data_IF_511164692283
#
_entry.id   IF_511164692283
#
_cell.length_a   1.000
_cell.length_b   1.000
_cell.length_c   1.000
_cell.angle_alpha   90.00
_cell.angle_beta   90.00
_cell.angle_gamma   90.00
#
_symmetry.space_group_name_H-M   'P 1'
#
loop_
_entity.id
_entity.type
_entity.pdbx_description
1 polymer ?
#
# COMPACT_ATOMS: atom_id res chain seq x y z
N UNK A 1 6.49 13.83 -3.83
CA UNK A 1 6.82 12.22 -3.33
C UNK A 1 6.84 11.75 -4.51
N UNK A 2 5.55 11.41 -5.07
CA UNK A 2 4.78 10.73 -6.04
C UNK A 2 4.39 11.88 -7.13
N UNK A 3 4.87 11.84 -8.43
CA UNK A 3 4.06 12.65 -9.39
C UNK A 3 3.95 11.90 -10.53
N UNK A 4 2.61 11.57 -11.12
CA UNK A 4 1.71 11.30 -12.48
C UNK A 4 1.50 12.75 -12.99
N UNK A 5 1.93 12.62 -14.61
CA UNK A 5 1.47 13.84 -15.32
C UNK A 5 1.10 12.85 -16.53
N UNK A 6 0.24 13.59 -17.22
CA UNK A 6 -0.99 12.59 -18.68
C UNK A 6 -0.36 11.61 -18.84
N UNK A 7 -0.61 10.88 -17.79
CA UNK A 7 -0.93 8.86 -17.23
C UNK A 7 -2.01 8.13 -18.58
N UNK A 8 -1.75 7.98 -19.30
CA UNK A 8 -2.35 6.98 -20.38
C UNK A 8 -1.79 5.81 -19.93
N UNK A 9 -2.88 5.16 -19.82
CA UNK A 9 -2.57 3.50 -19.28
C UNK A 9 -4.14 2.58 -19.37
N UNK A 10 -4.08 1.34 -18.82
CA UNK A 10 -5.12 0.24 -19.22
C UNK A 10 -5.18 -0.92 -19.09
N UNK A 11 -5.49 -1.99 -19.78
CA UNK A 11 -5.65 -3.32 -20.04
C UNK A 11 -5.65 -3.60 -21.52
N UNK A 12 -4.39 -4.69 -21.81
CA UNK A 12 -4.67 -5.18 -23.26
C UNK A 12 -4.75 -3.68 -23.87
N UNK A 13 -5.97 -3.83 -24.94
CA UNK A 13 -6.13 -2.60 -25.59
C UNK A 13 -7.09 -1.78 -25.29
N UNK A 14 -7.68 -1.65 -24.27
CA UNK A 14 -8.72 -1.29 -23.42
C UNK A 14 -8.05 0.00 -22.47
N UNK A 15 -8.37 1.09 -22.84
CA UNK A 15 -7.89 1.88 -22.63
C UNK A 15 -8.69 2.96 -21.41
N UNK A 16 -8.08 2.74 -19.60
CA UNK A 16 -8.58 3.25 -18.65
C UNK A 16 -8.22 4.79 -18.49
N UNK A 17 -7.35 5.11 -18.32
CA UNK A 17 -6.64 6.38 -18.06
C UNK A 17 -6.48 7.21 -19.08
N UNK A 18 -6.98 8.09 -19.28
CA UNK A 18 -7.33 9.30 -20.51
C UNK A 18 -6.14 10.54 -19.86
N UNK A 19 -5.02 10.82 -20.02
CA UNK A 19 -4.12 12.42 -19.71
C UNK A 19 -4.39 12.44 -17.95
N UNK A 20 -4.34 11.12 -16.85
CA UNK A 20 -4.36 11.37 -15.43
C UNK A 20 -3.23 12.07 -14.84
N UNK A 21 -3.46 12.90 -13.54
CA UNK A 21 -2.85 13.59 -13.17
C UNK A 21 -3.21 13.33 -11.93
N UNK A 22 -1.51 13.20 -11.02
CA UNK A 22 -1.40 13.65 -9.54
C UNK A 22 -0.20 13.91 -9.03
N UNK A 23 -0.67 14.14 -7.64
CA UNK A 23 0.77 14.29 -6.93
C UNK A 23 0.73 14.04 -5.28
N UNK A 24 1.36 13.44 -4.50
CA UNK A 24 1.34 12.70 -3.56
C UNK A 24 3.01 13.67 -3.04
N UNK A 25 2.60 14.37 -1.75
CA UNK A 25 3.54 15.20 -1.33
C UNK A 25 4.31 14.20 -0.01
N UNK A 26 5.64 14.93 0.49
CA UNK A 26 6.57 13.65 1.68
C UNK A 26 5.48 14.20 2.60
N UNK A 27 5.46 12.91 3.86
CA UNK A 27 4.74 12.69 4.92
C UNK A 27 3.53 13.27 5.13
N UNK A 28 2.75 12.84 4.08
CA UNK A 28 1.46 13.29 3.92
C UNK A 28 0.60 11.78 3.47
N UNK A 29 -0.86 12.08 4.08
CA UNK A 29 -1.40 11.22 3.95
C UNK A 29 -2.63 11.39 2.67
N UNK A 30 -2.75 10.76 1.47
CA UNK A 30 -3.24 11.79 0.45
C UNK A 30 -4.37 10.77 0.66
N UNK A 31 -5.93 11.02 0.18
CA UNK A 31 -7.29 10.10 -0.79
C UNK A 31 -7.29 10.15 -2.33
N UNK A 32 -7.44 9.13 -2.74
CA UNK A 32 -7.63 9.24 -4.15
C UNK A 32 -9.02 8.48 -3.97
N UNK A 33 -10.25 9.57 -4.36
CA UNK A 33 -11.19 9.07 -4.29
C UNK A 33 -12.26 8.88 -5.55
N UNK A 34 -13.06 8.09 -5.41
CA UNK A 34 -14.16 8.08 -6.75
C UNK A 34 -14.99 6.83 -6.94
N UNK A 35 -15.78 6.72 -7.59
CA UNK A 35 -16.53 5.19 -7.18
C UNK A 35 -15.69 4.27 -8.47
N UNK A 36 -16.34 2.80 -8.26
CA UNK A 36 -16.06 2.07 -9.09
C UNK A 36 -15.81 2.02 -10.51
N UNK A 37 -14.53 1.81 -11.17
CA UNK A 37 -14.65 2.01 -12.78
C UNK A 37 -13.43 3.02 -12.94
N UNK A 38 -13.28 4.45 -11.91
CA UNK A 38 -12.88 5.21 -12.44
C UNK A 38 -11.40 5.34 -12.56
N UNK A 39 -10.74 4.14 -12.57
CA UNK A 39 -9.33 4.41 -12.95
C UNK A 39 -8.36 4.03 -11.79
N UNK A 40 -9.04 4.27 -10.38
CA UNK A 40 -7.79 4.36 -8.81
C UNK A 40 -7.25 3.69 -8.98
N UNK A 41 -7.38 1.83 -8.74
CA UNK A 41 -6.40 1.04 -8.65
C UNK A 41 -5.81 0.54 -10.25
N UNK A 42 -5.84 1.33 -11.34
CA UNK A 42 -5.22 1.22 -12.54
C UNK A 42 -4.29 2.44 -12.32
N UNK A 43 -4.38 3.86 -11.97
CA UNK A 43 -3.59 4.31 -11.38
C UNK A 43 -2.26 3.53 -10.45
N UNK A 44 -2.43 3.16 -9.26
CA UNK A 44 -1.81 2.44 -8.21
C UNK A 44 -1.12 1.14 -9.20
N UNK A 45 -1.73 0.53 -10.23
CA UNK A 45 -0.91 -0.50 -10.78
C UNK A 45 0.08 0.26 -11.25
N UNK A 46 -0.49 1.07 -12.22
CA UNK A 46 0.38 1.57 -13.48
C UNK A 46 2.12 1.94 -12.17
N UNK A 47 1.84 2.98 -11.24
CA UNK A 47 2.67 3.48 -10.66
C UNK A 47 3.98 2.45 -9.72
N UNK A 48 3.08 0.84 -9.77
CA UNK A 48 4.09 0.11 -9.16
C UNK A 48 4.85 -1.01 -10.34
N UNK A 49 4.43 -0.46 -11.61
CA UNK A 49 4.89 -1.30 -12.77
C UNK A 49 4.23 -2.80 -12.32
N UNK A 50 3.00 -2.86 -12.34
CA UNK A 50 1.96 -3.76 -12.42
C UNK A 50 1.07 -3.99 -13.89
N UNK A 51 0.91 -2.99 -14.41
CA UNK A 51 1.21 -2.50 -15.76
C UNK A 51 1.60 -1.40 -16.40
N UNK A 52 1.81 -1.39 -17.49
CA UNK A 52 2.58 -0.73 -18.58
C UNK A 52 1.80 0.64 -18.89
N UNK A 53 2.64 1.68 -18.48
CA UNK A 53 2.21 3.20 -19.13
C UNK A 53 2.49 3.22 -20.40
N UNK A 54 1.62 3.85 -20.98
CA UNK A 54 1.53 3.90 -22.76
C UNK A 54 1.72 5.11 -23.06
N UNK A 55 1.84 6.16 -22.51
CA UNK A 55 1.96 7.61 -22.63
C UNK A 55 2.15 8.19 -21.58
N UNK A 56 2.88 9.49 -20.81
CA UNK A 56 2.91 10.27 -19.50
C UNK A 56 4.42 9.80 -18.72
N UNK A 57 4.60 9.67 -17.40
CA UNK A 57 5.47 10.33 -17.03
C UNK A 57 5.01 9.96 -15.39
N UNK A 58 5.39 8.97 -14.54
CA UNK A 58 5.44 8.55 -13.28
C UNK A 58 7.04 9.07 -12.52
N UNK A 59 6.82 10.00 -11.99
CA UNK A 59 8.20 9.99 -10.97
C UNK A 59 7.76 9.94 -9.60
N UNK A 60 8.57 9.09 -8.52
CA UNK A 60 9.15 8.72 -7.53
C UNK A 60 10.48 9.74 -6.98
N UNK A 61 10.21 10.11 -5.68
CA UNK A 61 11.53 11.22 -5.50
C UNK A 61 12.20 11.77 -6.38
N UNK A 62 11.65 12.33 -7.68
CA UNK A 62 12.61 12.50 -8.70
C UNK A 62 13.40 12.22 -9.66
N UNK A 63 12.93 10.60 -9.84
CA UNK A 63 13.09 9.50 -10.51
C UNK A 63 12.09 8.93 -11.33
N UNK A 64 12.05 8.71 -12.63
CA UNK A 64 11.10 7.89 -13.91
C UNK A 64 11.23 6.84 -13.17
N UNK A 65 9.95 6.37 -12.55
CA UNK A 65 9.54 5.02 -13.05
C UNK A 65 8.74 4.37 -13.54
N UNK A 66 7.96 5.01 -14.47
CA UNK A 66 7.54 4.80 -15.33
C UNK A 66 8.09 3.63 -16.02
N UNK A 67 7.27 2.04 -16.45
CA UNK A 67 7.55 0.83 -17.18
C UNK A 67 9.01 0.17 -16.56
N UNK A 68 9.47 0.69 -15.32
CA UNK A 68 10.36 -0.44 -14.49
C UNK A 68 9.42 -1.43 -13.92
N UNK A 69 10.25 -2.71 -13.87
CA UNK A 69 10.15 -3.69 -13.26
C UNK A 69 9.03 -3.44 -11.38
N UNK A 70 8.45 -4.22 -11.66
CA UNK A 70 7.91 -4.41 -9.48
C UNK A 70 9.07 -4.35 -9.11
N UNK A 71 9.87 -5.02 -8.84
CA UNK A 71 10.87 -5.44 -8.25
C UNK A 71 12.27 -3.96 -7.75
N UNK A 72 12.13 -3.26 -8.45
CA UNK A 72 12.73 -2.70 -9.03
C UNK A 72 12.29 -1.22 -7.98
N UNK A 73 10.75 -0.92 -8.42
CA UNK A 73 10.07 0.24 -7.92
C UNK A 73 10.14 -0.01 -6.23
N UNK A 74 9.85 -1.50 -5.83
CA UNK A 74 9.74 -1.34 -4.08
C UNK A 74 10.90 -1.51 -3.42
N UNK A 75 12.26 -1.42 -4.53
CA UNK A 75 13.52 -1.48 -4.30
C UNK A 75 13.67 0.09 -4.08
N UNK A 76 13.41 0.88 -4.75
CA UNK A 76 13.53 2.57 -4.53
C UNK A 76 12.34 2.74 -3.11
N UNK A 77 11.71 2.03 -2.59
CA UNK A 77 11.05 2.50 -1.49
C UNK A 77 9.46 2.31 -1.94
N UNK A 78 8.86 2.21 -3.14
CA UNK A 78 7.24 2.59 -3.16
C UNK A 78 6.52 1.13 -2.94
N UNK A 79 5.77 1.34 -2.19
CA UNK A 79 4.67 -0.37 -1.95
C UNK A 79 4.08 -0.41 -2.12
N UNK A 80 2.98 -0.87 -3.29
CA UNK A 80 1.18 -0.97 -3.28
C UNK A 80 1.18 -2.37 -2.40
N UNK A 81 -0.07 -2.05 -1.74
CA UNK A 81 -1.09 -3.41 -1.02
C UNK A 81 -2.16 -3.36 -1.05
N UNK A 82 -2.45 -4.31 -2.22
CA UNK A 82 -3.48 -4.71 -3.13
C UNK A 82 -4.60 -4.82 -2.68
N UNK A 83 -6.00 -4.32 -2.92
CA UNK A 83 -7.69 -4.72 -2.39
C UNK A 83 -8.05 -6.21 -2.01
N UNK A 84 -6.89 -7.13 -2.88
CA UNK A 84 -7.67 -8.95 -2.54
C UNK A 84 -7.08 -9.40 -1.10
N UNK A 85 -6.48 -8.82 -0.49
CA UNK A 85 -5.78 -9.29 0.85
C UNK A 85 -5.02 -10.42 0.43
N UNK A 86 -4.20 -10.43 0.08
CA UNK A 86 -3.27 -11.33 -0.51
C UNK A 86 -2.78 -11.90 0.08
N UNK A 87 -2.43 -12.79 1.00
CA UNK A 87 -1.72 -13.67 1.81
C UNK A 87 -1.28 -14.64 1.66
N UNK A 88 -0.51 -15.35 2.16
CA UNK A 88 -0.18 -17.10 2.12
C UNK A 88 -1.17 -17.56 3.21
N UNK A 89 -2.04 -18.74 2.84
CA UNK A 89 -3.16 -18.79 4.05
C UNK A 89 -2.09 -19.61 4.73
N UNK A 90 -1.29 -20.83 4.00
CA UNK A 90 -0.26 -21.80 4.88
C UNK A 90 0.80 -21.93 5.44
N UNK A 91 1.27 -20.00 5.51
CA UNK A 91 2.15 -19.53 6.32
C UNK A 91 1.47 -18.96 7.09
N UNK A 92 2.19 -18.99 8.44
CA UNK A 92 1.93 -18.30 10.30
C UNK A 92 2.18 -16.79 9.18
N UNK A 93 1.63 -15.72 10.27
CA UNK A 93 1.44 -14.29 10.19
C UNK A 93 3.14 -13.98 10.26
N UNK A 94 4.50 -14.71 11.02
CA UNK A 94 5.23 -14.05 11.14
C UNK A 94 6.17 -14.35 9.88
N UNK A 95 6.00 -15.71 9.29
CA UNK A 95 6.42 -16.07 7.77
C UNK A 95 5.85 -15.17 6.96
N UNK A 96 4.63 -14.82 6.26
CA UNK A 96 3.96 -14.25 5.67
C UNK A 96 4.39 -12.74 5.21
N UNK A 97 5.04 -11.94 7.13
CA UNK A 97 5.68 -10.95 7.25
C UNK A 97 7.09 -10.47 7.09
N UNK A 98 7.55 -11.50 7.10
CA UNK A 98 9.48 -12.31 6.56
C UNK A 98 9.28 -12.24 5.07
N UNK A 99 8.42 -12.70 4.26
CA UNK A 99 8.43 -12.09 2.62
C UNK A 99 8.45 -10.93 2.33
N UNK A 100 7.58 -9.88 3.11
CA UNK A 100 7.66 -8.74 2.94
C UNK A 100 8.89 -8.05 2.85
N UNK A 101 9.85 -8.16 3.66
CA UNK A 101 11.15 -7.88 3.50
C UNK A 101 12.37 -8.53 3.16
N UNK A 102 12.15 -9.25 2.08
CA UNK A 102 12.59 -10.38 1.23
C UNK A 102 13.72 -9.43 0.83
N UNK A 103 13.74 -8.34 0.29
CA UNK A 103 15.08 -6.82 -0.07
C UNK A 103 15.74 -6.45 0.85
N UNK A 104 15.37 -7.11 1.92
CA UNK A 104 16.37 -6.64 3.00
C UNK A 104 18.00 -6.91 3.05
N UNK A 105 18.69 -6.25 3.57
CA UNK A 105 20.16 -7.25 3.39
C UNK A 105 20.82 -7.87 4.55
N UNK A 106 20.24 -7.25 6.06
CA UNK A 106 20.43 -8.06 7.03
C UNK A 106 19.13 -8.84 7.71
N UNK A 107 20.00 -9.65 8.18
CA UNK A 107 18.88 -10.39 9.25
C UNK A 107 18.59 -8.87 10.69
N UNK A 108 19.32 -8.29 10.85
CA UNK A 108 19.17 -7.35 11.83
C UNK A 108 17.75 -6.48 11.36
N UNK A 109 17.92 -6.08 9.98
CA UNK A 109 16.92 -5.11 9.42
C UNK A 109 15.40 -5.71 9.63
N UNK A 110 15.37 -6.79 9.21
CA UNK A 110 14.30 -7.85 9.28
C UNK A 110 13.96 -8.26 10.29
N UNK A 111 14.34 -8.05 11.59
CA UNK A 111 14.20 -8.41 13.01
C UNK A 111 13.83 -6.94 13.48
N UNK A 112 14.26 -5.94 13.14
CA UNK A 112 13.47 -4.43 13.63
C UNK A 112 12.40 -4.57 12.98
N UNK A 113 12.28 -4.76 11.75
CA UNK A 113 11.34 -3.96 11.22
C UNK A 113 9.68 -5.18 11.29
N UNK A 114 10.64 -6.08 11.62
CA UNK A 114 9.05 -7.13 12.24
C UNK A 114 9.07 -6.69 13.40
N UNK A 115 9.79 -5.98 14.49
CA UNK A 115 9.39 -5.37 15.89
C UNK A 115 8.81 -4.46 15.70
N UNK A 116 8.83 -3.50 14.53
CA UNK A 116 8.37 -2.18 14.61
C UNK A 116 6.64 -2.31 13.63
N UNK A 117 6.53 -3.61 12.59
CA UNK A 117 5.43 -4.13 12.47
C UNK A 117 4.25 -4.37 13.87
N UNK A 118 4.63 -5.39 14.69
CA UNK A 118 4.10 -5.46 15.69
C UNK A 118 3.69 -4.63 17.01
N UNK A 119 4.86 -3.56 16.69
CA UNK A 119 3.98 -2.32 17.68
C UNK A 119 3.17 -1.74 17.06
N UNK A 120 3.40 -1.17 15.58
CA UNK A 120 2.07 -0.83 15.29
C UNK A 120 0.55 -1.75 15.30
N UNK A 121 0.79 -3.12 14.97
CA UNK A 121 -0.39 -3.98 15.16
C UNK A 121 -0.19 -5.62 16.04
N UNK A 122 -0.58 -5.13 17.32
CA UNK A 122 0.14 -5.81 18.68
C UNK A 122 -0.87 -7.30 18.26
N UNK A 123 -1.97 -6.89 17.89
CA UNK A 123 -3.06 -8.42 17.51
C UNK A 123 -2.13 -9.14 16.27
N UNK A 124 -1.53 -8.73 15.71
CA UNK A 124 -0.40 -9.62 14.91
C UNK A 124 0.69 -10.34 15.34
N UNK A 125 0.96 -9.48 16.75
CA UNK A 125 2.63 -10.36 17.26
C UNK A 125 1.62 -11.14 18.45
N UNK A 126 0.44 -10.87 18.98
CA UNK A 126 -0.38 -12.22 19.55
C UNK A 126 -0.92 -13.37 18.94
N UNK A 127 -0.80 -13.32 17.64
CA UNK A 127 -0.83 -14.12 16.51
C UNK A 127 0.14 -14.52 15.84
N UNK A 128 1.40 -14.48 16.16
CA UNK A 128 2.31 -14.18 15.26
C UNK A 128 2.77 -16.26 14.69
N UNK A 129 2.07 -16.85 15.31
CA UNK A 129 2.67 -18.40 14.86
C UNK A 129 1.18 -19.12 14.06
N UNK A 130 0.46 -18.20 14.19
CA UNK A 130 -1.01 -18.97 13.87
C UNK A 130 -1.16 -18.82 12.15
N UNK A 131 -1.68 -19.59 11.83
CA UNK A 131 -1.45 -19.63 9.96
C UNK A 131 -2.41 -18.21 9.70
N UNK A 132 -2.12 -17.83 8.85
CA UNK A 132 -2.95 -16.83 8.07
C UNK A 132 -4.24 -16.95 7.75
N UNK A 133 -4.32 -17.98 7.25
CA UNK A 133 -5.93 -19.18 6.87
C UNK A 133 -7.21 -18.63 8.34
N UNK A 134 -6.69 -18.63 9.54
CA UNK A 134 -7.18 -18.36 10.72
C UNK A 134 -7.59 -17.37 11.17
N UNK A 135 -6.95 -15.80 10.05
CA UNK A 135 -7.17 -14.84 10.46
C UNK A 135 -8.47 -14.35 10.30
N UNK A 136 -9.04 -13.21 11.16
CA UNK A 136 -10.29 -12.59 11.19
C UNK A 136 -9.81 -11.38 9.67
N UNK A 137 -10.80 -11.18 8.62
CA UNK A 137 -10.39 -10.24 7.85
C UNK A 137 -10.08 -8.75 8.18
N UNK A 138 -10.11 -8.07 9.24
CA UNK A 138 -9.61 -7.01 9.74
C UNK A 138 -7.49 -7.69 10.35
N UNK A 139 -7.40 -8.69 10.60
CA UNK A 139 -6.12 -9.14 10.84
C UNK A 139 -5.55 -9.29 9.51
N UNK A 140 -6.54 -10.10 8.68
CA UNK A 140 -5.64 -10.28 7.59
C UNK A 140 -5.30 -8.72 6.35
N UNK A 141 -5.91 -7.66 7.17
CA UNK A 141 -5.80 -6.41 6.09
C UNK A 141 -4.50 -5.87 6.90
N UNK A 142 -4.71 -6.11 8.23
CA UNK A 142 -3.30 -5.72 9.23
C UNK A 142 -2.14 -6.36 8.70
N UNK A 143 -2.06 -7.73 8.11
CA UNK A 143 -0.99 -8.69 7.44
C UNK A 143 -0.39 -8.08 6.65
N UNK A 144 -1.83 -7.57 5.03
CA UNK A 144 -0.91 -7.23 4.12
C UNK A 144 -0.46 -5.84 4.53
N UNK A 145 -1.01 -4.74 5.32
CA UNK A 145 -0.15 -3.70 5.55
C UNK A 145 1.13 -3.65 6.04
N UNK A 146 1.51 -4.51 6.86
CA UNK A 146 2.31 -4.85 8.02
C UNK A 146 3.49 -5.80 7.04
N UNK A 147 2.98 -6.61 6.07
CA UNK A 147 3.70 -7.61 5.33
C UNK A 147 4.53 -6.37 4.26
N UNK A 148 3.71 -4.98 3.47
CA UNK A 148 4.23 -3.88 2.90
C UNK A 148 5.38 -3.54 3.58
N UNK A 149 4.79 -3.30 4.90
CA UNK A 149 6.01 -2.32 5.79
C UNK A 149 7.36 -2.84 5.89
N UNK A 150 7.38 -4.42 5.77
CA UNK A 150 8.63 -5.43 6.22
C UNK A 150 9.90 -4.68 5.21
N UNK A 151 9.34 -4.20 4.06
CA UNK A 151 10.16 -3.45 3.05
C UNK A 151 10.77 -2.64 3.27
N UNK A 152 10.51 -1.99 4.79
CA UNK A 152 10.76 -0.35 5.00
C UNK A 152 10.10 0.19 3.62
N UNK A 153 9.40 0.88 3.37
CA UNK A 153 9.14 1.35 2.39
C UNK A 153 9.14 2.90 2.72
N UNK A 154 9.46 4.18 1.62
CA UNK A 154 9.17 5.30 1.79
C UNK A 154 7.79 6.42 1.68
N UNK A 155 6.86 5.42 0.56
CA UNK A 155 5.79 5.79 0.61
C UNK A 155 5.11 4.13 0.20
N UNK A 156 3.78 4.14 1.01
CA UNK A 156 2.74 2.94 0.77
C UNK A 156 1.46 3.36 0.08
N UNK A 157 1.07 2.34 -1.26
CA UNK A 157 -0.42 2.81 -1.28
C UNK A 157 -1.20 1.67 -1.13
N UNK A 158 -1.95 2.34 -0.60
CA UNK A 158 -3.47 1.31 -0.20
C UNK A 158 -4.38 1.02 -0.96
N UNK A 159 -5.11 0.54 -1.20
CA UNK A 159 -5.57 -0.16 -2.17
C UNK A 159 -7.50 -0.34 -1.64
N UNK A 160 -8.59 0.46 -1.13
CA UNK A 160 -9.39 0.20 -0.72
C UNK A 160 -9.21 -0.58 0.89
N UNK A 161 -8.25 -0.47 1.67
CA UNK A 161 -8.07 -0.62 3.05
C UNK A 161 -9.38 -0.61 3.81
N UNK A 162 -10.03 -0.26 3.81
CA UNK A 162 -11.25 -0.25 4.21
C UNK A 162 -12.76 -0.93 3.72
N UNK A 163 -12.39 -1.80 2.80
CA UNK A 163 -13.37 -3.19 2.02
C UNK A 163 -13.76 -4.11 2.99
N UNK A 164 -14.96 -4.39 2.96
CA UNK A 164 -15.79 -5.62 3.84
C UNK A 164 -15.33 -5.41 4.85
N UNK A 165 -14.95 -4.35 5.88
CA UNK A 165 -14.35 -4.22 7.50
C UNK A 165 -15.25 -3.69 8.17
N UNK A 166 -15.74 -4.34 9.36
CA UNK A 166 -16.59 -3.90 10.51
C UNK A 166 -15.74 -2.00 10.25
N UNK A 167 -16.70 -1.05 11.02
CA UNK A 167 -16.33 0.02 11.43
C UNK A 167 -15.66 0.13 12.44
N UNK A 168 -15.62 -0.64 13.48
CA UNK A 168 -14.73 -0.22 14.53
C UNK A 168 -12.89 -0.94 13.70
N UNK A 169 -13.30 -1.60 12.90
CA UNK A 169 -11.39 -2.06 12.88
C UNK A 169 -11.52 -1.35 11.56
N UNK A 170 -12.09 -0.72 10.37
CA UNK A 170 -11.79 0.82 10.20
C UNK A 170 -10.91 1.53 10.95
N UNK A 171 -11.30 2.10 12.11
CA UNK A 171 -11.31 2.95 12.84
C UNK A 171 -9.47 2.68 13.16
N UNK A 172 -9.72 1.20 14.13
CA UNK A 172 -8.24 1.23 14.25
C UNK A 172 -6.94 0.70 12.96
N UNK A 173 -7.57 0.27 11.87
CA UNK A 173 -6.34 0.56 10.72
C UNK A 173 -6.13 2.07 10.58
N UNK A 174 -6.68 2.78 10.62
CA UNK A 174 -6.21 4.50 10.23
C UNK A 174 -6.27 5.04 11.65
N UNK A 175 -6.52 4.76 12.53
CA UNK A 175 -5.32 4.93 13.67
C UNK A 175 -4.19 4.61 13.72
N UNK A 176 -3.65 3.42 13.08
CA UNK A 176 -2.16 2.30 12.61
C UNK A 176 -1.58 3.27 11.66
N UNK A 177 -2.22 3.62 10.85
CA UNK A 177 -1.66 4.67 9.28
C UNK A 177 -1.62 6.06 9.65
N UNK A 178 -2.24 6.77 10.21
CA UNK A 178 -1.87 7.54 10.75
C UNK A 178 -0.33 7.66 12.20
N UNK A 179 -0.30 6.72 12.72
CA UNK A 179 0.96 6.60 13.76
C UNK A 179 1.79 6.24 12.62
N UNK A 180 2.22 5.28 11.59
CA UNK A 180 2.71 4.95 10.70
C UNK A 180 3.20 6.27 9.72
N UNK A 181 2.50 6.96 9.79
CA UNK A 181 2.42 8.41 8.70
C UNK A 181 3.30 9.43 9.86
N UNK A 182 2.87 9.49 10.87
CA UNK A 182 3.64 9.87 11.97
C UNK A 182 5.69 9.90 12.41
N UNK A 183 5.80 8.34 11.79
CA UNK A 183 7.19 8.32 11.86
C UNK A 183 7.58 8.58 10.59
N UNK A 184 7.33 9.08 10.05
CA UNK A 184 7.56 9.39 8.62
C UNK A 184 7.44 8.74 7.13
N UNK A 185 6.12 7.87 7.42
CA UNK A 185 5.86 7.29 6.30
C UNK A 185 4.98 8.17 5.05
N UNK A 186 5.27 8.32 3.78
CA UNK A 186 3.98 9.36 3.31
C UNK A 186 2.42 7.66 2.69
N UNK A 187 1.79 8.08 2.70
CA UNK A 187 0.60 7.30 2.68
C UNK A 187 -0.38 8.18 1.64
N UNK A 188 -0.56 6.76 0.07
CA UNK A 188 -1.60 7.16 -0.37
C UNK A 188 -2.98 6.19 -0.34
N UNK A 189 -3.83 6.76 0.23
CA UNK A 189 -4.90 5.84 0.33
C UNK A 189 -5.84 5.67 -1.06
N UNK A 190 -6.35 4.85 -1.69
CA UNK A 190 -7.32 4.79 -2.74
C UNK A 190 -8.61 4.20 -1.56
N UNK A 191 -9.82 4.88 -1.90
CA UNK A 191 -11.16 5.05 -1.10
C UNK A 191 -12.20 5.18 -1.83
N UNK A 192 -14.02 4.68 -1.65
CA UNK A 192 -14.98 4.49 -2.74
C UNK A 192 -15.71 5.35 -1.67
N UNK A 193 -15.65 5.31 0.31
CA UNK A 193 -16.16 6.08 0.85
C UNK A 193 -15.42 7.35 1.75
N UNK A 194 -16.41 8.61 1.31
CA UNK A 194 -15.72 9.85 0.97
C UNK A 194 -15.33 10.15 2.51
N UNK A 195 -16.55 9.48 3.35
CA UNK A 195 -16.52 9.98 4.71
C UNK A 195 -15.40 9.22 5.43
N UNK A 196 -15.35 7.67 5.63
CA UNK A 196 -13.84 7.12 6.14
C UNK A 196 -12.32 7.74 5.30
N UNK A 197 -12.31 7.76 4.12
CA UNK A 197 -11.11 8.88 3.80
C UNK A 197 -10.93 9.94 4.49
N UNK A 198 -11.92 10.84 4.64
CA UNK A 198 -11.84 11.79 5.24
C UNK A 198 -11.19 12.12 6.57
N UNK A 199 -11.36 10.85 7.52
CA UNK A 199 -10.99 10.56 8.68
C UNK A 199 -9.17 10.80 8.43
N UNK A 200 -8.93 10.58 7.35
CA UNK A 200 -7.58 10.36 7.64
C UNK A 200 -6.77 11.00 6.55
N UNK A 201 -6.98 11.19 5.25
CA UNK A 201 -6.37 12.19 4.71
C UNK A 201 -5.92 13.50 5.01
N UNK A 202 -4.86 14.21 4.68
CA UNK A 202 -4.69 15.65 4.66
C UNK A 202 -5.52 16.45 4.05
N UNK A 203 -5.02 15.51 2.63
CA UNK A 203 -5.74 16.24 1.32
C UNK A 203 -6.60 15.06 0.67
N UNK A 204 -7.23 15.35 -0.65
CA UNK A 204 -7.80 14.36 -1.98
C UNK A 204 -7.64 14.99 -3.24
#
# INVERSE_FOLDING_TARGET
MLKVNQLVSGYGTVQILNGANMKVDKQSVVALLGGNGTGKSTILKAASGLIRSWKGTIEFNNEQIQNLPPHEIVARGLVQVTQGKDVFPAMSVTENLRLGGFILKTNQQLKDNLEKVFNYFPRLNERKDQLAATLSGGELQMLCIGRGLMSNPKMIMLDEPSAALAPQIVLDIFKNINRIRKDGLTVLVVEQNVRTALLLADYG
#
